data_IF_171320183686
#
_entry.id   IF_171320183686
#
_cell.length_a   1.000
_cell.length_b   1.000
_cell.length_c   1.000
_cell.angle_alpha   90.00
_cell.angle_beta   90.00
_cell.angle_gamma   90.00
#
_symmetry.space_group_name_H-M   'P 1'
#
loop_
_entity.id
_entity.type
_entity.pdbx_description
1 polymer ?
#
# COMPACT_ATOMS: atom_id res chain seq x y z
N UNK A 1 -14.58 -33.02 -43.45
CA UNK A 1 -13.82 -32.22 -43.17
C UNK A 1 -14.56 -31.47 -41.83
N UNK A 2 -14.87 -32.43 -41.19
CA UNK A 2 -16.09 -31.75 -40.08
C UNK A 2 -15.03 -31.70 -38.53
N UNK A 3 -14.01 -32.57 -38.39
CA UNK A 3 -13.02 -33.13 -37.78
C UNK A 3 -11.94 -31.57 -37.24
N UNK A 4 -11.30 -30.81 -38.42
CA UNK A 4 -10.38 -29.99 -38.21
C UNK A 4 -11.02 -28.92 -37.44
N UNK A 5 -12.27 -28.40 -37.69
CA UNK A 5 -12.44 -27.22 -36.95
C UNK A 5 -12.75 -27.40 -35.81
N UNK A 6 -13.16 -29.09 -35.17
CA UNK A 6 -13.01 -29.09 -33.58
C UNK A 6 -11.83 -29.44 -32.51
N UNK A 7 -10.71 -29.42 -33.53
CA UNK A 7 -9.18 -28.95 -33.13
C UNK A 7 -9.10 -27.77 -32.89
N UNK A 8 -9.07 -26.44 -33.89
CA UNK A 8 -8.73 -25.68 -34.09
C UNK A 8 -9.67 -24.54 -32.96
N UNK A 9 -11.06 -25.20 -33.31
CA UNK A 9 -11.68 -24.57 -31.67
C UNK A 9 -11.64 -24.96 -30.34
N UNK A 10 -11.07 -26.21 -30.24
CA UNK A 10 -9.53 -26.75 -28.76
C UNK A 10 -8.86 -25.64 -28.55
N UNK A 11 -8.13 -25.28 -29.57
CA UNK A 11 -6.87 -24.30 -29.52
C UNK A 11 -7.58 -23.34 -28.79
N UNK A 12 -8.42 -22.93 -29.85
CA UNK A 12 -8.73 -21.04 -29.49
C UNK A 12 -9.30 -21.10 -27.56
N UNK A 13 -9.78 -22.32 -27.24
CA UNK A 13 -10.85 -22.37 -25.95
C UNK A 13 -9.47 -22.62 -24.64
N UNK A 14 -8.56 -23.31 -25.52
CA UNK A 14 -6.94 -23.53 -24.69
C UNK A 14 -6.27 -22.11 -24.37
N UNK A 15 -6.58 -21.38 -25.55
CA UNK A 15 -5.57 -20.21 -25.40
C UNK A 15 -6.35 -18.93 -24.76
N UNK A 16 -7.88 -19.20 -24.65
CA UNK A 16 -8.73 -18.12 -24.16
C UNK A 16 -8.60 -18.20 -22.12
N UNK A 17 -8.66 -19.79 -22.12
CA UNK A 17 -8.35 -19.89 -20.56
C UNK A 17 -6.47 -19.75 -20.19
N UNK A 18 -6.07 -20.20 -20.97
CA UNK A 18 -4.93 -19.56 -20.46
C UNK A 18 -4.70 -17.84 -20.64
N UNK A 19 -4.78 -16.80 -21.27
CA UNK A 19 -4.49 -15.88 -20.96
C UNK A 19 -6.10 -15.20 -20.10
N UNK A 20 -6.88 -15.90 -19.60
CA UNK A 20 -8.08 -15.78 -18.64
C UNK A 20 -7.32 -15.90 -16.94
N UNK A 21 -6.34 -17.26 -17.08
CA UNK A 21 -5.63 -17.74 -15.76
C UNK A 21 -4.42 -16.68 -15.71
N UNK A 22 -3.91 -16.08 -16.46
CA UNK A 22 -2.81 -14.86 -16.55
C UNK A 22 -3.37 -13.60 -15.44
N UNK A 23 -4.68 -13.41 -15.99
CA UNK A 23 -4.91 -12.33 -15.12
C UNK A 23 -5.55 -12.50 -13.91
N UNK A 24 -5.09 -13.60 -13.42
CA UNK A 24 -5.97 -13.70 -11.51
C UNK A 24 -4.70 -14.08 -10.85
N UNK A 25 -3.26 -13.59 -11.23
CA UNK A 25 -2.36 -13.51 -10.39
C UNK A 25 -1.86 -11.82 -10.06
N UNK A 26 -2.93 -11.10 -10.40
CA UNK A 26 -2.90 -9.84 -9.54
C UNK A 26 -3.61 -9.63 -8.17
N UNK A 27 -3.28 -8.62 -7.65
CA UNK A 27 -3.50 -8.79 -5.99
C UNK A 27 -4.91 -8.15 -6.02
N UNK A 28 -6.17 -8.82 -5.48
CA UNK A 28 -7.26 -8.62 -5.63
C UNK A 28 -7.09 -6.61 -4.91
N UNK A 29 -8.46 -6.41 -5.50
CA UNK A 29 -8.59 -4.77 -5.69
C UNK A 29 -8.46 -4.00 -3.76
N UNK A 30 -8.60 -5.05 -3.20
CA UNK A 30 -8.80 -4.54 -1.73
C UNK A 30 -7.68 -5.44 -0.90
N UNK A 31 -6.34 -5.78 -1.29
CA UNK A 31 -5.73 -6.64 -0.65
C UNK A 31 -5.34 -5.76 0.43
N UNK A 32 -5.02 -6.17 2.23
CA UNK A 32 -4.78 -5.37 2.99
C UNK A 32 -3.37 -4.93 2.93
N UNK A 33 -2.24 -5.66 1.98
CA UNK A 33 -1.04 -4.82 1.61
C UNK A 33 -1.68 -3.61 1.08
N UNK A 34 -2.36 -3.45 -0.11
CA UNK A 34 -2.63 -1.97 -0.32
C UNK A 34 -3.24 -0.86 0.27
N UNK A 35 -3.86 -1.69 1.12
CA UNK A 35 -4.11 -0.74 2.54
C UNK A 35 -2.86 -0.18 3.15
N UNK A 36 -2.40 -0.74 3.60
CA UNK A 36 -0.88 -0.66 4.31
C UNK A 36 -0.04 0.33 3.08
N UNK A 37 0.08 -0.28 2.02
CA UNK A 37 0.89 1.02 1.18
C UNK A 37 0.49 2.45 1.02
N UNK A 38 -1.24 2.80 0.97
CA UNK A 38 -2.21 3.64 1.04
C UNK A 38 -1.64 4.91 2.36
N UNK A 39 -1.69 3.71 3.62
CA UNK A 39 -1.35 4.47 4.82
C UNK A 39 -0.28 4.93 4.65
N UNK A 40 0.81 4.45 4.71
CA UNK A 40 2.36 4.68 4.18
C UNK A 40 2.91 5.61 3.73
N UNK A 41 1.83 5.98 1.84
CA UNK A 41 1.88 7.09 1.32
C UNK A 41 1.65 8.34 1.73
N UNK A 42 0.51 8.01 2.98
CA UNK A 42 -0.05 9.05 3.83
C UNK A 42 0.78 9.75 4.22
N UNK A 43 1.46 8.88 5.11
CA UNK A 43 2.64 9.48 6.66
C UNK A 43 3.27 10.29 5.15
N UNK A 44 3.95 9.71 4.25
CA UNK A 44 5.15 10.26 3.69
C UNK A 44 4.46 11.76 3.04
N UNK A 45 3.37 11.80 2.60
CA UNK A 45 3.13 13.28 2.21
C UNK A 45 3.24 14.10 3.60
N UNK A 46 2.21 13.79 4.45
CA UNK A 46 2.20 14.89 5.46
C UNK A 46 3.77 14.92 6.29
N UNK A 47 4.87 13.72 5.49
CA UNK A 47 5.93 14.50 6.68
C UNK A 47 6.98 15.09 5.51
N UNK A 48 6.78 14.98 4.52
CA UNK A 48 6.73 16.08 2.81
C UNK A 48 6.58 17.24 3.61
N UNK A 49 4.92 17.40 3.73
CA UNK A 49 4.56 18.55 3.50
C UNK A 49 4.75 18.84 4.96
N UNK A 50 5.23 18.39 6.44
CA UNK A 50 5.74 18.90 7.76
C UNK A 50 4.05 19.48 8.05
N UNK A 51 3.16 18.25 7.69
CA UNK A 51 1.72 18.21 8.59
C UNK A 51 2.21 17.67 9.88
N UNK A 52 2.30 18.23 10.91
CA UNK A 52 2.99 17.37 12.23
C UNK A 52 1.29 17.07 13.09
N UNK A 53 0.33 18.02 12.41
CA UNK A 53 -1.30 17.65 12.87
C UNK A 53 -1.62 16.09 11.90
N UNK A 54 -1.44 16.13 10.96
CA UNK A 54 -1.58 14.91 10.18
C UNK A 54 -0.78 13.54 10.49
N UNK A 55 0.40 13.72 10.69
CA UNK A 55 1.04 12.69 11.24
C UNK A 55 0.71 11.94 12.56
N UNK A 56 0.48 12.68 13.39
CA UNK A 56 -0.30 12.89 14.84
C UNK A 56 -1.58 12.23 14.40
N UNK A 57 -2.12 12.39 13.91
CA UNK A 57 -3.42 11.48 13.25
C UNK A 57 -3.29 10.10 12.94
N UNK A 58 -2.50 9.54 12.23
CA UNK A 58 -1.99 8.46 12.13
C UNK A 58 -1.38 7.40 13.22
N UNK A 59 -0.72 8.18 14.43
CA UNK A 59 -0.50 6.90 15.65
C UNK A 59 -2.06 6.81 16.14
N UNK A 60 -1.87 5.39 16.52
CA UNK A 60 -3.03 4.51 17.37
C UNK A 60 -2.88 5.26 18.93
N UNK A 61 -3.79 5.52 19.33
CA UNK A 61 -4.03 5.79 20.64
C UNK A 61 -3.20 5.23 21.46
N UNK A 62 -3.39 4.39 21.73
CA UNK A 62 -2.42 3.08 22.17
C UNK A 62 -1.35 2.43 21.95
N UNK A 63 -0.90 3.38 21.31
CA UNK A 63 0.29 3.13 20.46
C UNK A 63 1.34 2.60 21.40
N UNK A 64 2.03 1.74 21.75
CA UNK A 64 3.54 0.98 22.41
C UNK A 64 4.37 0.53 21.70
N UNK A 65 5.62 0.74 21.71
CA UNK A 65 6.54 0.40 21.26
C UNK A 65 7.33 -0.67 21.82
N UNK A 66 8.53 -1.31 21.30
CA UNK A 66 9.35 -2.39 21.86
C UNK A 66 10.74 -1.51 22.72
N UNK A 67 10.27 -0.08 22.47
CA UNK A 67 11.52 1.43 23.04
C UNK A 67 11.37 1.73 24.23
N UNK A 68 9.87 1.41 24.47
CA UNK A 68 9.00 1.95 25.15
C UNK A 68 8.23 3.53 24.81
N UNK A 69 8.16 3.43 23.32
CA UNK A 69 7.53 5.16 23.12
C UNK A 69 6.10 4.82 23.36
N UNK A 70 5.08 5.65 24.14
CA UNK A 70 3.88 5.77 23.89
C UNK A 70 3.67 7.06 22.84
N UNK A 71 2.03 6.52 22.87
CA UNK A 71 1.63 7.84 21.75
C UNK A 71 2.03 9.31 21.83
N UNK A 72 2.30 9.28 23.06
CA UNK A 72 2.74 11.19 23.25
C UNK A 72 4.53 11.33 23.46
N UNK A 73 5.34 10.15 24.03
CA UNK A 73 6.55 10.23 23.08
C UNK A 73 6.82 10.10 22.12
N UNK A 74 5.68 9.64 20.62
CA UNK A 74 6.33 9.89 19.27
C UNK A 74 5.48 10.86 19.31
N UNK A 75 4.53 11.18 19.45
CA UNK A 75 3.96 13.17 19.42
C UNK A 75 5.12 14.35 19.24
N UNK A 76 5.94 14.10 20.61
CA UNK A 76 6.61 14.44 20.69
C UNK A 76 8.18 14.47 19.95
N UNK A 77 8.37 13.41 19.74
CA UNK A 77 9.72 12.81 18.37
C UNK A 77 8.76 13.80 16.99
N UNK A 78 7.78 13.62 16.92
CA UNK A 78 7.23 14.30 15.37
C UNK A 78 7.67 15.69 15.25
N UNK A 79 7.32 16.22 16.60
CA UNK A 79 7.99 17.75 16.78
C UNK A 79 9.08 18.32 16.75
N UNK A 80 10.04 17.92 17.18
CA UNK A 80 11.28 17.39 17.23
C UNK A 80 11.70 17.37 15.61
N UNK A 81 11.23 16.37 15.33
CA UNK A 81 12.34 16.06 14.05
C UNK A 81 11.57 17.63 13.04
N UNK A 82 10.01 17.69 12.86
CA UNK A 82 9.24 18.79 12.18
C UNK A 82 10.23 19.96 11.99
N UNK A 83 10.79 20.02 14.02
CA UNK A 83 11.05 21.50 13.96
C UNK A 83 12.58 21.60 13.70
N UNK A 84 13.35 20.78 13.97
CA UNK A 84 14.73 20.74 13.86
C UNK A 84 14.94 20.67 11.93
N UNK A 85 14.50 19.67 11.39
CA UNK A 85 15.00 19.58 9.76
C UNK A 85 13.74 20.98 9.05
N UNK A 86 14.44 21.83 9.31
CA UNK A 86 13.75 23.08 7.99
C UNK A 86 14.39 23.06 6.82
N UNK A 87 14.15 23.44 6.19
CA UNK A 87 13.96 23.20 4.71
C UNK A 87 15.64 23.95 4.36
N UNK A 88 16.51 22.59 3.21
CA UNK A 88 17.46 23.02 2.48
C UNK A 88 17.15 23.85 1.24
N UNK A 89 16.95 24.67 0.86
CA UNK A 89 16.43 25.25 -0.63
C UNK A 89 16.78 24.24 -1.30
#
# INVERSE_FOLDING_TARGET
>A
MRGLNRLRSRGEWLALTLALALTACGDPPNAPETEIREFVAKAQTAAEERNARELRSLIAEDYVDAQGHDHKAIEQLIRLHVFRNQSIH
#
